data_IF_200864023779
#
_entry.id   IF_200864023779
#
_cell.length_a   1.000
_cell.length_b   1.000
_cell.length_c   1.000
_cell.angle_alpha   90.00
_cell.angle_beta   90.00
_cell.angle_gamma   90.00
#
_symmetry.space_group_name_H-M   'P 1'
#
loop_
_entity.id
_entity.type
_entity.pdbx_description
1 polymer ?
#
# COMPACT_ATOMS: atom_id res chain seq x y z
N UNK A 1 -10.53 -18.29 20.76
CA UNK A 1 -12.14 -18.26 20.22
C UNK A 1 -12.86 -16.89 20.43
N UNK A 2 -12.01 -16.14 21.04
CA UNK A 2 -12.98 -14.75 21.15
C UNK A 2 -12.16 -13.63 20.44
N UNK A 3 -11.36 -14.05 19.35
CA UNK A 3 -10.49 -13.04 18.66
C UNK A 3 -10.90 -12.86 17.35
N UNK A 4 -11.81 -13.52 16.96
CA UNK A 4 -12.56 -13.42 15.67
C UNK A 4 -13.72 -12.42 15.00
N UNK A 5 -13.99 -11.67 16.32
CA UNK A 5 -15.14 -10.70 16.08
C UNK A 5 -15.09 -9.51 15.65
N UNK A 6 -13.60 -8.92 15.81
CA UNK A 6 -13.06 -7.71 15.55
C UNK A 6 -12.51 -7.59 13.90
N UNK A 7 -12.83 -8.19 13.30
CA UNK A 7 -12.40 -8.61 11.44
C UNK A 7 -12.81 -7.10 10.56
N UNK A 8 -13.48 -6.06 11.27
CA UNK A 8 -13.99 -4.55 10.79
C UNK A 8 -12.70 -3.66 11.70
N UNK A 9 -11.79 -3.81 12.44
CA UNK A 9 -10.84 -3.10 13.35
C UNK A 9 -9.55 -3.36 13.13
N UNK A 10 -9.07 -4.06 11.96
CA UNK A 10 -7.63 -4.61 11.96
C UNK A 10 -7.43 -4.86 10.66
N UNK A 11 -7.67 -3.95 9.77
CA UNK A 11 -7.38 -4.06 8.39
C UNK A 11 -5.75 -4.19 8.14
N UNK A 12 -4.86 -4.64 8.70
CA UNK A 12 -3.23 -4.63 9.00
C UNK A 12 -2.84 -6.13 9.04
N UNK A 13 -1.66 -5.86 8.23
CA UNK A 13 -0.98 -6.84 8.40
C UNK A 13 -0.58 -7.37 9.29
N UNK A 14 0.13 -8.45 10.43
CA UNK A 14 0.40 -8.91 11.51
C UNK A 14 2.00 -8.49 12.19
N UNK A 15 2.19 -7.78 11.07
CA UNK A 15 3.90 -7.36 10.95
C UNK A 15 3.90 -5.66 11.34
N UNK A 16 2.39 -5.15 11.23
CA UNK A 16 1.94 -3.37 11.20
C UNK A 16 2.73 -2.88 10.18
N UNK A 17 2.47 -3.60 8.63
CA UNK A 17 3.16 -2.87 7.72
C UNK A 17 1.90 -1.48 7.26
N UNK A 18 1.08 -1.87 7.40
CA UNK A 18 -0.05 -1.35 7.10
C UNK A 18 0.01 0.47 7.49
N UNK A 19 0.96 0.34 9.10
CA UNK A 19 1.30 1.85 9.26
C UNK A 19 2.35 2.47 8.36
N UNK A 20 2.76 1.48 7.43
CA UNK A 20 3.93 2.27 6.61
C UNK A 20 3.13 3.78 5.76
N UNK A 21 1.72 3.41 5.63
CA UNK A 21 1.07 4.38 4.48
C UNK A 21 1.40 5.78 5.59
N UNK A 22 0.60 5.92 6.62
CA UNK A 22 0.65 6.60 7.75
C UNK A 22 1.98 7.38 7.92
N UNK A 23 2.98 6.75 8.13
CA UNK A 23 4.01 7.14 8.91
C UNK A 23 4.91 7.82 7.48
N UNK A 24 4.64 7.50 6.52
CA UNK A 24 5.13 7.75 4.77
C UNK A 24 4.52 9.15 4.11
N UNK A 25 3.00 9.65 4.80
CA UNK A 25 2.76 10.46 4.56
C UNK A 25 3.06 11.99 5.42
N UNK A 26 2.62 11.24 6.61
CA UNK A 26 3.40 12.38 7.79
C UNK A 26 4.86 12.73 7.56
N UNK A 27 5.71 11.29 7.84
CA UNK A 27 7.14 11.90 7.61
C UNK A 27 7.70 12.91 6.15
N UNK A 28 6.90 12.41 4.83
CA UNK A 28 6.75 13.26 3.42
C UNK A 28 6.33 14.95 4.32
N UNK A 29 4.66 14.89 4.52
CA UNK A 29 4.46 16.33 4.97
C UNK A 29 4.76 16.96 5.54
N UNK A 30 5.58 16.15 6.98
CA UNK A 30 6.97 16.92 7.71
C UNK A 30 8.13 17.70 7.19
N UNK A 31 8.79 16.85 6.54
CA UNK A 31 10.09 16.74 5.39
C UNK A 31 9.94 17.61 4.89
N UNK A 32 9.06 17.80 3.92
CA UNK A 32 9.38 18.29 2.52
C UNK A 32 8.16 19.80 3.36
N UNK A 33 7.47 20.13 4.11
CA UNK A 33 6.90 21.37 4.43
C UNK A 33 8.32 22.17 5.04
N UNK A 34 9.07 21.26 5.75
CA UNK A 34 10.42 22.39 6.92
C UNK A 34 11.43 22.52 5.58
N UNK A 35 11.40 21.86 4.37
CA UNK A 35 12.83 22.11 3.28
C UNK A 35 12.00 22.38 2.03
N UNK A 36 11.14 22.63 1.82
CA UNK A 36 10.36 22.94 0.20
C UNK A 36 9.08 23.02 0.28
N UNK A 37 8.38 23.91 0.85
CA UNK A 37 6.91 24.68 1.04
C UNK A 37 6.27 24.60 -0.45
N UNK A 38 5.33 23.46 -0.91
CA UNK A 38 4.85 23.70 -2.23
C UNK A 38 5.06 21.64 -2.52
N UNK A 39 6.20 21.57 -2.78
CA UNK A 39 5.93 20.06 -3.30
C UNK A 39 6.22 19.01 -3.16
N UNK A 40 5.41 18.96 -2.06
CA UNK A 40 4.67 17.60 -1.08
C UNK A 40 4.19 16.60 -1.85
N UNK A 41 3.00 17.13 -2.41
CA UNK A 41 2.57 16.58 -3.84
C UNK A 41 3.45 16.12 -4.83
N UNK A 42 3.99 16.79 -5.37
CA UNK A 42 5.14 16.40 -6.76
C UNK A 42 6.02 15.45 -6.15
N UNK A 43 6.41 15.13 -4.82
CA UNK A 43 7.41 14.14 -4.33
C UNK A 43 7.07 12.80 -3.72
N UNK A 44 5.41 13.54 -2.83
CA UNK A 44 4.48 11.90 -3.07
C UNK A 44 3.97 10.78 -4.42
N UNK A 45 4.02 12.08 -5.47
CA UNK A 45 3.57 11.48 -7.11
C UNK A 45 4.64 10.53 -7.09
N UNK A 46 5.86 11.39 -6.76
CA UNK A 46 7.31 10.42 -7.36
C UNK A 46 7.39 9.01 -6.56
N UNK A 47 7.36 9.24 -5.26
CA UNK A 47 7.12 8.29 -4.50
C UNK A 47 5.96 7.19 -4.78
N UNK A 48 5.24 7.63 -4.95
CA UNK A 48 3.92 6.42 -5.70
C UNK A 48 4.17 5.45 -6.91
N UNK A 49 4.85 6.28 -8.18
CA UNK A 49 5.45 5.65 -9.55
C UNK A 49 6.49 4.70 -9.28
N UNK A 50 7.61 5.25 -8.04
CA UNK A 50 8.84 4.51 -7.85
C UNK A 50 8.46 3.53 -7.17
N UNK A 51 7.60 3.30 -6.49
CA UNK A 51 7.03 2.25 -5.12
C UNK A 51 5.99 1.62 -6.24
N UNK A 52 5.42 1.93 -7.30
CA UNK A 52 4.40 1.17 -8.05
C UNK A 52 5.57 0.12 -8.83
N UNK A 53 6.55 1.38 -9.35
CA UNK A 53 7.42 -0.04 -10.35
C UNK A 53 8.11 -1.04 -9.50
N UNK A 54 8.59 -0.39 -8.73
CA UNK A 54 9.27 -1.34 -8.12
C UNK A 54 8.55 -2.84 -7.20
N UNK A 55 6.77 -2.44 -7.25
CA UNK A 55 6.30 -3.47 -6.83
C UNK A 55 6.02 -4.27 -8.14
N UNK A 56 5.54 -3.78 -9.06
CA UNK A 56 5.38 -4.44 -10.57
C UNK A 56 6.42 -5.38 -10.57
N UNK A 57 7.80 -4.87 -10.33
CA UNK A 57 8.83 -6.19 -10.44
C UNK A 57 8.90 -6.88 -9.39
N UNK A 58 8.73 -6.83 -8.63
CA UNK A 58 8.25 -7.93 -7.17
C UNK A 58 7.39 -8.64 -8.47
N UNK A 59 6.67 -8.30 -8.77
CA UNK A 59 5.48 -9.30 -9.48
C UNK A 59 6.30 -10.19 -10.68
N UNK A 60 6.88 -9.47 -11.20
CA UNK A 60 7.76 -10.88 -12.20
C UNK A 60 8.98 -11.65 -11.56
N UNK A 61 9.31 -11.42 -10.14
CA UNK A 61 9.90 -12.12 -9.51
C UNK A 61 9.58 -13.62 -9.63
N UNK A 62 10.35 -14.78 -9.55
CA UNK A 62 10.30 -15.88 -9.46
C UNK A 62 10.34 -16.87 -8.24
N UNK A 63 11.30 -16.05 -7.25
CA UNK A 63 11.32 -16.77 -5.92
C UNK A 63 10.33 -16.99 -5.07
N UNK A 64 10.28 -17.67 -4.61
CA UNK A 64 8.84 -18.23 -3.82
C UNK A 64 9.10 -17.66 -2.37
N UNK A 65 9.64 -17.49 -1.92
CA UNK A 65 10.36 -16.97 -0.51
C UNK A 65 9.64 -15.31 -0.70
N UNK A 66 9.98 -14.28 -1.96
CA UNK A 66 10.15 -13.60 -1.92
C UNK A 66 8.56 -12.99 -2.13
N UNK A 67 8.03 -13.55 -2.96
CA UNK A 67 6.74 -13.58 -3.29
C UNK A 67 5.52 -14.21 -2.62
N UNK A 68 5.66 -14.60 -1.53
CA UNK A 68 4.85 -15.18 -0.70
C UNK A 68 3.83 -13.77 -0.42
N UNK A 69 4.60 -12.70 0.25
CA UNK A 69 3.64 -11.90 1.15
C UNK A 69 3.29 -11.01 -0.42
N UNK A 70 3.27 -10.78 -1.05
CA UNK A 70 3.69 -9.87 -2.84
C UNK A 70 1.91 -9.05 -2.34
N UNK A 71 0.83 -9.65 -2.91
CA UNK A 71 -0.32 -9.35 -2.95
C UNK A 71 -1.13 -8.58 -1.66
N UNK A 72 -0.55 -9.14 -0.16
CA UNK A 72 -0.50 -7.98 1.09
C UNK A 72 0.16 -6.71 0.72
N UNK A 73 1.35 -7.01 0.23
CA UNK A 73 2.39 -5.43 -0.56
C UNK A 73 1.59 -4.56 -0.80
N UNK A 74 0.77 -5.20 -1.82
CA UNK A 74 0.54 -4.44 -2.92
C UNK A 74 -0.70 -3.77 -2.72
N UNK A 75 -1.82 -3.93 -1.39
CA UNK A 75 -2.69 -3.44 -0.84
C UNK A 75 -2.05 -1.91 0.16
N UNK A 76 -0.32 -1.99 0.04
CA UNK A 76 0.25 -0.74 0.71
C UNK A 76 -0.29 0.37 -0.03
N UNK A 77 0.23 0.39 -1.18
CA UNK A 77 -0.37 1.06 -2.44
C UNK A 77 -1.64 1.86 -2.49
N UNK A 78 -2.25 1.00 -2.16
CA UNK A 78 -3.76 1.50 -1.50
C UNK A 78 -4.44 2.34 -0.21
N UNK A 79 -3.67 1.96 0.68
CA UNK A 79 -3.87 2.51 1.94
C UNK A 79 -2.93 3.75 2.09
N UNK A 80 -1.78 3.70 1.31
CA UNK A 80 -0.86 4.94 0.68
C UNK A 80 -1.88 6.26 0.71
N UNK A 81 -2.57 5.51 -0.82
CA UNK A 81 -3.22 7.16 -1.51
C UNK A 81 -4.48 7.09 -0.73
N UNK A 82 -5.10 6.25 -0.43
CA UNK A 82 -6.63 6.80 0.78
C UNK A 82 -6.23 7.48 2.47
N UNK A 83 -4.85 7.50 2.68
CA UNK A 83 -4.53 7.88 3.74
C UNK A 83 -3.98 9.55 3.25
N UNK A 84 -3.41 9.82 1.86
CA UNK A 84 -2.85 11.17 1.49
C UNK A 84 -4.25 11.62 0.87
N UNK A 85 -4.16 13.02 1.15
CA UNK A 85 -4.72 14.21 0.62
C UNK A 85 -4.12 14.39 -1.11
N UNK A 86 -3.20 14.15 -1.10
CA UNK A 86 -2.43 14.59 -2.02
C UNK A 86 -2.56 13.72 -3.06
N UNK A 87 -2.45 11.97 -2.81
CA UNK A 87 -2.54 11.48 -4.07
C UNK A 87 -3.87 10.95 -4.23
N UNK A 88 -4.50 11.04 -5.47
CA UNK A 88 -5.78 10.66 -6.19
C UNK A 88 -5.69 9.03 -6.80
N UNK A 89 -7.02 7.74 -6.58
CA UNK A 89 -7.02 6.61 -7.20
C UNK A 89 -6.26 6.75 -9.25
N UNK A 90 -7.50 7.73 -9.58
CA UNK A 90 -6.65 7.84 -10.98
C UNK A 90 -4.90 7.68 -11.12
N UNK A 91 -4.25 8.79 -10.19
CA UNK A 91 -2.52 8.27 -10.41
C UNK A 91 -2.34 7.02 -9.92
N UNK A 92 -2.58 6.45 -9.22
CA UNK A 92 -2.57 5.42 -8.76
C UNK A 92 -3.09 3.62 -9.92
N UNK A 93 -4.15 4.61 -10.78
CA UNK A 93 -4.61 3.48 -11.58
C UNK A 93 -3.64 3.86 -12.89
N UNK A 94 -2.97 4.87 -13.14
CA UNK A 94 -1.91 5.43 -14.16
C UNK A 94 -0.41 4.43 -13.57
N UNK A 95 -0.14 4.22 -12.66
CA UNK A 95 0.81 3.70 -12.42
C UNK A 95 0.72 2.08 -12.09
N UNK A 96 -0.34 1.86 -11.69
CA UNK A 96 -0.33 0.84 -11.07
C UNK A 96 -1.90 -0.02 -11.26
N UNK A 97 -2.33 -1.20 -11.85
CA UNK A 97 -3.56 -1.48 -12.98
C UNK A 97 -4.01 -2.24 -11.28
N UNK A 98 -5.44 -1.38 -11.41
CA UNK A 98 -6.61 -2.18 -9.89
C UNK A 98 -6.90 -3.48 -9.86
N UNK A 99 -7.21 -3.90 -11.12
CA UNK A 99 -6.87 -5.60 -11.53
C UNK A 99 -6.24 -6.49 -10.38
N UNK A 100 -5.38 -5.98 -10.65
CA UNK A 100 -3.57 -6.65 -9.53
C UNK A 100 -4.49 -6.54 -7.86
N UNK A 101 -4.82 -4.97 -7.70
CA UNK A 101 -5.47 -4.67 -5.97
C UNK A 101 -6.21 -5.68 -6.15
N UNK A 102 -7.57 -5.26 -7.09
CA UNK A 102 -8.72 -6.63 -6.56
C UNK A 102 -8.65 -7.95 -6.63
N UNK A 103 -7.38 -8.19 -7.15
CA UNK A 103 -7.01 -9.91 -7.00
C UNK A 103 -5.93 -9.96 -5.82
N UNK A 104 -5.53 -9.12 -5.39
CA UNK A 104 -4.93 -9.46 -4.14
C UNK A 104 -5.48 -9.13 -2.69
N UNK A 105 -6.76 -8.58 -2.69
CA UNK A 105 -7.80 -8.20 -1.67
C UNK A 105 -8.65 -9.35 -1.70
N UNK A 106 -9.40 -9.95 -2.99
CA UNK A 106 -10.25 -11.10 -3.18
C UNK A 106 -8.86 -12.91 -2.35
N UNK A 107 -7.71 -12.58 -2.76
CA UNK A 107 -6.81 -13.35 -2.40
C UNK A 107 -6.50 -13.38 -0.82
N UNK A 108 -6.35 -11.85 0.16
CA UNK A 108 -6.55 -12.05 1.29
C UNK A 108 -7.46 -12.09 2.12
N UNK A 109 -8.79 -11.71 1.60
CA UNK A 109 -9.98 -12.73 1.84
C UNK A 109 -10.09 -13.64 2.03
N UNK A 110 -10.22 -14.38 1.21
CA UNK A 110 -10.04 -16.07 1.35
C UNK A 110 -9.38 -16.61 1.80
N UNK A 111 -7.91 -16.03 2.01
CA UNK A 111 -7.16 -16.69 3.67
C UNK A 111 -8.06 -16.13 4.85
N UNK A 112 -8.27 -15.18 5.25
CA UNK A 112 -8.96 -14.84 6.32
C UNK A 112 -10.49 -15.67 6.39
N UNK A 113 -10.83 -16.16 5.32
CA UNK A 113 -12.06 -16.85 5.59
C UNK A 113 -11.77 -18.28 5.83
N UNK A 114 -10.40 -18.92 5.44
CA UNK A 114 -9.76 -20.19 5.55
C UNK A 114 -9.32 -20.86 7.12
N UNK A 115 -9.14 -19.77 8.17
CA UNK A 115 -8.14 -19.65 9.30
C UNK A 115 -9.25 -20.00 10.28
#
# INVERSE_FOLDING_TARGET
RASCEAFVLSSGHANNIHCLAKAINSLAGAFFTVHGPGDVEDRLKEFLALASSSFLRLGQETDKELIKNRESVYLLLDELVQESPFLTMDLLESCFPYALLRTSYHHVYKFADQA
#
